data_IF_956314364395
#
_entry.id   IF_956314364395
#
_cell.length_a   1.000
_cell.length_b   1.000
_cell.length_c   1.000
_cell.angle_alpha   90.00
_cell.angle_beta   90.00
_cell.angle_gamma   90.00
#
_symmetry.space_group_name_H-M   'P 1'
#
loop_
_entity.id
_entity.type
_entity.pdbx_description
1 polymer ?
#
# COMPACT_ATOMS: atom_id res chain seq x y z
N UNK A 1 15.91 26.56 4.56
CA UNK A 1 14.86 26.08 5.95
C UNK A 1 13.68 25.88 5.80
N UNK A 2 13.21 24.18 6.05
CA UNK A 2 11.63 24.06 6.66
C UNK A 2 10.81 25.14 7.17
N UNK A 3 10.04 25.30 6.66
CA UNK A 3 8.49 26.43 7.22
C UNK A 3 7.58 25.38 7.77
N UNK A 4 7.87 24.03 7.60
CA UNK A 4 6.82 23.05 7.79
C UNK A 4 5.68 23.42 8.87
N UNK A 5 6.02 23.79 9.59
CA UNK A 5 4.46 25.13 10.63
C UNK A 5 4.67 25.87 10.66
N UNK A 6 4.29 26.65 9.77
CA UNK A 6 4.23 28.44 9.57
C UNK A 6 3.46 29.20 10.70
N UNK A 7 2.67 28.26 11.29
CA UNK A 7 2.42 28.63 12.59
C UNK A 7 2.44 27.50 14.07
N UNK A 8 3.77 27.67 14.45
CA UNK A 8 4.13 26.85 15.71
C UNK A 8 2.64 26.53 16.85
N UNK A 9 2.32 27.37 17.12
CA UNK A 9 1.20 27.55 17.84
C UNK A 9 0.03 26.55 17.48
N UNK A 10 -0.37 26.56 16.15
CA UNK A 10 -1.17 26.10 15.70
C UNK A 10 -1.63 24.08 16.04
N UNK A 11 -0.37 23.27 16.25
CA UNK A 11 0.23 22.40 16.19
C UNK A 11 0.90 22.32 17.88
N UNK A 12 1.38 23.19 19.10
CA UNK A 12 1.42 22.95 20.16
C UNK A 12 1.12 22.15 20.91
N UNK A 13 0.24 21.24 20.89
CA UNK A 13 -0.19 19.95 22.15
C UNK A 13 0.08 19.00 21.21
N UNK A 14 0.49 18.38 19.85
CA UNK A 14 1.12 18.01 19.04
C UNK A 14 2.57 17.61 19.53
N UNK A 15 3.25 19.31 19.02
CA UNK A 15 4.92 18.79 19.64
C UNK A 15 4.90 18.97 21.75
N UNK A 16 4.38 18.95 22.32
CA UNK A 16 4.37 18.64 23.48
C UNK A 16 3.99 17.02 24.13
N UNK A 17 3.09 16.64 23.33
CA UNK A 17 2.87 15.13 23.32
C UNK A 17 3.90 14.49 22.60
N UNK A 18 4.28 14.62 21.59
CA UNK A 18 5.55 14.13 20.82
C UNK A 18 6.69 14.30 22.07
N UNK A 19 7.40 15.21 21.96
CA UNK A 19 8.64 15.42 22.99
C UNK A 19 8.14 14.27 24.29
N UNK A 20 6.56 14.17 24.67
CA UNK A 20 6.81 13.16 26.11
C UNK A 20 6.64 11.73 25.26
N UNK A 21 6.57 11.82 24.49
CA UNK A 21 6.54 10.07 23.49
C UNK A 21 7.84 9.93 23.28
N UNK A 22 8.61 10.72 23.17
CA UNK A 22 9.95 10.69 22.91
C UNK A 22 10.90 10.11 23.79
N UNK A 23 10.53 9.91 25.48
CA UNK A 23 10.56 9.56 26.51
C UNK A 23 10.80 8.54 27.30
N UNK A 24 9.27 7.64 26.17
CA UNK A 24 9.16 6.46 26.49
C UNK A 24 9.39 5.81 25.03
N UNK A 25 8.68 6.08 24.05
CA UNK A 25 8.75 5.27 22.57
C UNK A 25 10.14 5.78 21.80
N UNK A 26 11.17 4.67 21.46
CA UNK A 26 12.01 5.10 20.49
C UNK A 26 11.43 6.22 19.75
N UNK A 27 12.58 7.06 19.64
CA UNK A 27 11.27 8.17 17.90
C UNK A 27 10.22 8.81 18.40
N UNK A 28 9.44 8.08 19.16
CA UNK A 28 8.44 9.22 19.48
C UNK A 28 7.10 8.24 19.24
N UNK A 29 7.06 7.62 18.12
CA UNK A 29 6.46 6.67 16.99
C UNK A 29 6.42 5.15 17.27
N UNK A 30 5.62 4.69 16.54
CA UNK A 30 5.75 3.17 16.88
C UNK A 30 5.66 2.26 15.38
N UNK A 31 5.95 3.64 14.04
CA UNK A 31 5.90 2.81 13.17
C UNK A 31 6.97 3.91 12.56
N UNK A 32 7.84 3.84 11.34
CA UNK A 32 9.00 4.97 10.54
C UNK A 32 8.24 5.59 9.49
N UNK A 33 6.97 5.09 9.48
CA UNK A 33 6.86 5.90 8.10
C UNK A 33 5.56 7.27 8.98
N UNK A 34 5.79 6.88 10.44
CA UNK A 34 5.34 8.38 11.13
C UNK A 34 6.13 9.32 11.54
N UNK A 35 7.76 8.98 11.36
CA UNK A 35 8.76 9.15 12.34
C UNK A 35 9.19 10.86 11.52
N UNK A 36 10.08 11.62 11.66
CA UNK A 36 10.50 12.66 11.77
C UNK A 36 11.11 12.64 10.32
N UNK A 37 11.93 11.86 10.13
CA UNK A 37 12.93 11.48 9.16
C UNK A 37 12.19 10.72 7.88
N UNK A 38 10.88 10.72 8.51
CA UNK A 38 9.90 10.40 7.06
C UNK A 38 9.40 11.30 6.95
N UNK A 39 9.63 12.30 7.15
CA UNK A 39 9.06 13.82 6.57
C UNK A 39 8.34 14.43 7.12
N UNK A 40 7.76 14.14 8.56
CA UNK A 40 7.12 14.67 9.64
C UNK A 40 8.20 15.60 10.18
N UNK A 41 8.44 16.02 10.01
CA UNK A 41 9.55 16.99 10.77
C UNK A 41 8.58 18.23 10.66
N UNK A 42 8.70 19.05 12.03
CA UNK A 42 9.91 19.20 12.89
C UNK A 42 9.07 17.56 14.18
N UNK A 43 8.15 17.44 13.97
CA UNK A 43 6.95 16.29 14.70
C UNK A 43 5.69 15.95 13.76
N UNK A 44 5.68 14.59 13.95
CA UNK A 44 3.78 14.19 13.59
C UNK A 44 2.78 15.06 14.44
N UNK A 45 1.68 14.85 13.63
CA UNK A 45 0.28 15.42 14.14
C UNK A 45 0.10 14.15 15.17
N UNK A 46 -0.86 14.21 16.02
CA UNK A 46 -1.28 13.51 17.26
C UNK A 46 -3.33 13.78 17.21
N UNK A 47 -3.48 12.93 16.76
CA UNK A 47 -4.52 12.39 15.79
C UNK A 47 -5.54 11.81 17.42
N UNK A 48 -6.59 12.91 17.16
CA UNK A 48 -7.31 12.56 18.74
C UNK A 48 -8.58 11.67 18.21
N UNK A 49 -9.49 11.74 17.15
CA UNK A 49 -10.46 11.00 15.99
C UNK A 49 -10.05 11.28 14.47
N UNK A 50 -11.33 10.26 13.95
CA UNK A 50 -11.55 10.27 12.65
C UNK A 50 -12.80 9.78 12.34
N UNK A 51 -13.50 10.49 11.21
CA UNK A 51 -14.76 10.66 11.24
C UNK A 51 -15.09 10.26 9.26
N UNK A 52 -16.35 9.75 8.74
CA UNK A 52 -15.57 9.39 7.37
C UNK A 52 -14.46 9.79 6.73
N UNK A 53 -14.14 11.13 5.76
CA UNK A 53 -13.24 11.74 5.11
C UNK A 53 -12.41 12.41 5.99
N UNK A 54 -12.65 12.28 7.44
CA UNK A 54 -12.27 13.73 8.10
C UNK A 54 -11.52 13.12 9.17
N UNK A 55 -9.96 13.73 9.64
CA UNK A 55 -9.17 13.55 10.70
C UNK A 55 -9.44 14.64 11.33
N UNK A 56 -9.02 14.75 12.81
CA UNK A 56 -9.02 15.56 13.75
C UNK A 56 -7.76 15.26 14.84
N UNK A 57 -6.98 16.40 14.85
CA UNK A 57 -6.02 16.31 15.49
C UNK A 57 -6.33 16.56 17.30
N UNK A 58 -5.24 16.60 18.16
CA UNK A 58 -5.01 17.06 19.15
C UNK A 58 -5.19 18.80 19.39
N UNK A 59 -4.95 19.40 18.52
CA UNK A 59 -4.60 21.17 18.71
C UNK A 59 -6.28 21.61 18.13
N UNK A 60 -7.20 20.27 17.86
CA UNK A 60 -8.55 20.98 17.56
C UNK A 60 -8.81 21.31 15.81
N UNK A 61 -7.57 21.15 14.98
CA UNK A 61 -7.54 21.11 13.82
C UNK A 61 -8.42 19.95 12.90
N UNK A 62 -9.36 20.06 11.76
CA UNK A 62 -9.79 19.29 10.89
C UNK A 62 -9.20 18.83 9.63
N UNK A 63 -9.04 18.03 9.00
CA UNK A 63 -8.32 17.60 7.90
C UNK A 63 -9.19 17.00 6.81
N UNK A 64 -9.56 17.26 5.57
CA UNK A 64 -10.00 15.62 4.64
C UNK A 64 -8.52 15.20 4.38
N UNK A 65 -8.58 13.87 4.44
CA UNK A 65 -7.79 13.14 5.00
C UNK A 65 -7.69 11.94 3.55
N UNK A 66 -6.70 12.41 3.23
CA UNK A 66 -6.21 11.19 1.89
C UNK A 66 -5.18 10.42 2.20
N UNK A 67 -4.71 10.34 3.23
CA UNK A 67 -3.29 9.50 4.01
C UNK A 67 -4.14 7.95 4.28
N UNK A 68 -5.35 7.91 4.88
CA UNK A 68 -6.06 7.12 5.12
C UNK A 68 -5.87 5.96 5.80
N UNK A 69 -4.79 6.42 6.89
CA UNK A 69 -4.16 5.23 7.94
C UNK A 69 -2.93 4.44 6.85
N UNK A 70 -2.50 4.94 5.50
CA UNK A 70 -1.65 4.44 4.53
C UNK A 70 -2.32 3.49 3.79
N UNK A 71 -3.47 3.72 3.85
CA UNK A 71 -4.39 2.85 2.79
C UNK A 71 -5.63 1.77 3.22
N UNK A 72 -5.66 1.08 5.16
CA UNK A 72 -6.70 0.51 5.63
C UNK A 72 -7.88 1.15 5.60
N UNK A 73 -8.27 2.60 5.80
CA UNK A 73 -9.38 2.79 5.76
C UNK A 73 -10.11 3.46 4.62
N UNK A 74 -10.72 1.89 3.99
CA UNK A 74 -10.72 2.32 2.51
C UNK A 74 -12.39 2.64 2.24
N UNK A 75 -12.94 2.60 3.81
CA UNK A 75 -14.63 2.98 3.99
C UNK A 75 -14.59 4.47 4.70
N UNK A 76 -13.70 4.75 5.08
CA UNK A 76 -13.57 6.02 5.77
C UNK A 76 -13.01 5.30 6.84
N UNK A 77 -12.79 6.54 8.05
CA UNK A 77 -13.85 6.66 9.50
C UNK A 77 -14.08 6.20 10.32
N UNK A 78 -14.64 5.04 11.19
CA UNK A 78 -15.50 4.33 12.18
C UNK A 78 -16.91 4.46 11.03
N UNK A 79 -16.65 3.65 9.80
CA UNK A 79 -17.77 3.42 9.07
C UNK A 79 -18.76 2.20 9.66
N UNK A 80 -20.25 2.97 9.83
CA UNK A 80 -20.89 2.63 10.74
C UNK A 80 -21.48 1.51 10.87
N UNK A 81 -21.56 0.30 9.70
CA UNK A 81 -21.79 -1.32 9.52
C UNK A 81 -20.40 -1.94 10.18
N UNK A 82 -19.47 -1.78 9.82
CA UNK A 82 -17.97 -2.53 10.37
C UNK A 82 -18.03 -2.09 12.06
N UNK A 83 -18.08 -0.83 12.68
CA UNK A 83 -17.95 -0.28 13.69
C UNK A 83 -19.21 -1.14 14.28
N UNK A 84 -20.14 -1.42 14.01
CA UNK A 84 -21.39 -2.18 14.70
C UNK A 84 -20.99 -3.59 14.63
N UNK A 85 -20.78 -4.48 13.89
CA UNK A 85 -20.25 -5.49 13.72
C UNK A 85 -19.32 -5.99 14.79
N UNK A 86 -17.94 -5.40 14.81
CA UNK A 86 -17.34 -5.17 15.58
C UNK A 86 -18.26 -5.22 16.98
N UNK A 87 -18.50 -4.19 17.54
CA UNK A 87 -18.92 -3.99 19.11
C UNK A 87 -20.06 -4.72 19.40
N UNK A 88 -20.92 -5.47 18.34
CA UNK A 88 -21.37 -6.69 18.66
C UNK A 88 -20.73 -8.09 18.73
N UNK A 89 -19.61 -7.98 18.11
CA UNK A 89 -19.23 -9.55 18.05
C UNK A 89 -18.25 -9.45 19.60
N UNK A 90 -17.62 -8.40 19.76
CA UNK A 90 -17.09 -8.06 21.60
C UNK A 90 -18.21 -8.55 22.85
N UNK A 91 -19.14 -7.87 22.36
CA UNK A 91 -20.38 -7.79 23.47
C UNK A 91 -20.75 -9.42 23.93
N UNK A 92 -21.00 -10.29 22.38
CA UNK A 92 -21.58 -11.64 22.54
C UNK A 92 -20.46 -12.29 22.11
N UNK A 93 -19.46 -12.41 21.95
CA UNK A 93 -18.56 -13.90 21.44
C UNK A 93 -16.97 -13.53 21.74
N UNK A 94 -16.64 -12.29 22.44
CA UNK A 94 -15.79 -12.49 22.77
C UNK A 94 -14.25 -11.85 21.57
N UNK A 95 -13.18 -12.38 21.98
CA UNK A 95 -11.95 -11.63 20.78
C UNK A 95 -11.06 -13.08 20.01
N UNK A 96 -10.46 -14.05 21.02
CA UNK A 96 -9.83 -14.82 20.68
C UNK A 96 -10.23 -16.61 20.98
N UNK A 97 -10.17 -17.55 20.64
CA UNK A 97 -10.84 -18.99 20.96
C UNK A 97 -9.76 -19.96 20.35
N UNK A 98 -8.99 -19.52 19.60
CA UNK A 98 -7.59 -20.48 19.77
C UNK A 98 -8.46 -22.00 18.89
N UNK A 99 -9.42 -21.71 18.55
CA UNK A 99 -10.36 -22.90 18.06
C UNK A 99 -11.25 -22.18 16.59
N UNK A 100 -11.19 -22.58 15.30
CA UNK A 100 -11.90 -21.96 14.48
C UNK A 100 -13.25 -21.77 14.80
N UNK A 101 -13.75 -20.60 13.89
CA UNK A 101 -15.25 -20.04 14.04
C UNK A 101 -16.03 -19.71 12.35
N UNK A 102 -16.93 -19.80 12.45
CA UNK A 102 -17.95 -20.17 11.33
C UNK A 102 -17.68 -18.80 10.24
N UNK A 103 -17.44 -17.54 11.46
CA UNK A 103 -17.07 -16.34 10.34
C UNK A 103 -16.19 -16.38 9.46
N UNK A 104 -14.99 -17.00 9.93
CA UNK A 104 -13.60 -17.23 9.18
C UNK A 104 -13.79 -18.13 7.85
N UNK A 105 -14.92 -18.92 8.03
CA UNK A 105 -15.25 -19.39 6.85
C UNK A 105 -15.92 -18.54 5.88
N UNK A 106 -16.63 -17.73 6.45
CA UNK A 106 -18.11 -16.82 5.49
C UNK A 106 -17.02 -16.04 5.11
N UNK A 107 -15.68 -15.33 5.56
CA UNK A 107 -14.87 -14.18 4.98
C UNK A 107 -13.92 -14.73 3.93
N UNK A 108 -13.55 -15.84 4.51
CA UNK A 108 -13.17 -17.29 3.27
C UNK A 108 -13.78 -16.91 1.88
N UNK A 109 -15.23 -17.57 2.12
CA UNK A 109 -15.91 -17.77 0.89
C UNK A 109 -16.24 -16.51 0.13
N UNK A 110 -16.24 -15.05 1.00
CA UNK A 110 -16.30 -13.91 0.01
C UNK A 110 -14.82 -13.67 -0.41
N UNK A 111 -13.79 -13.63 -0.05
CA UNK A 111 -12.81 -13.61 -0.63
C UNK A 111 -12.66 -14.26 -1.65
N UNK A 112 -12.96 -15.62 -1.94
CA UNK A 112 -12.59 -16.34 -3.37
C UNK A 112 -13.52 -16.10 -4.19
N UNK A 113 -14.88 -15.47 -3.55
CA UNK A 113 -15.88 -15.22 -4.80
C UNK A 113 -15.72 -13.97 -5.50
N UNK A 114 -14.59 -13.13 -4.79
CA UNK A 114 -14.38 -11.59 -4.85
C UNK A 114 -13.51 -11.91 -5.75
N UNK A 115 -12.34 -12.65 -5.69
CA UNK A 115 -10.88 -12.87 -6.35
C UNK A 115 -10.54 -13.58 -7.10
N UNK A 116 -10.59 -13.63 -8.85
CA UNK A 116 -10.74 -14.56 -9.71
C UNK A 116 -9.28 -15.57 -9.31
N UNK A 117 -8.52 -15.23 -8.83
CA UNK A 117 -7.37 -16.23 -8.68
C UNK A 117 -7.59 -17.23 -7.48
N UNK A 118 -8.39 -16.97 -6.24
CA UNK A 118 -7.73 -17.46 -5.19
C UNK A 118 -9.02 -18.86 -5.38
N UNK A 119 -8.60 -20.13 -4.94
CA UNK A 119 -9.30 -21.30 -4.96
C UNK A 119 -9.24 -21.61 -3.45
N UNK A 120 -7.98 -21.42 -2.72
CA UNK A 120 -8.04 -21.54 -1.23
C UNK A 120 -7.58 -20.11 -0.73
N UNK A 121 -7.85 -19.90 0.63
CA UNK A 121 -7.28 -19.16 1.77
C UNK A 121 -6.94 -19.28 3.10
N UNK A 122 -5.93 -18.44 3.58
CA UNK A 122 -5.59 -18.53 4.58
C UNK A 122 -5.70 -17.37 5.42
N UNK A 123 -5.81 -16.89 7.04
CA UNK A 123 -5.76 -15.49 7.51
C UNK A 123 -4.76 -15.65 8.10
N UNK A 124 -4.42 -14.31 8.49
CA UNK A 124 -3.35 -14.39 9.50
C UNK A 124 -3.53 -12.50 9.83
N UNK A 125 -2.36 -11.95 10.84
CA UNK A 125 -2.51 -10.79 10.99
C UNK A 125 -1.91 -9.81 9.90
N UNK A 126 -1.21 -10.03 9.66
CA UNK A 126 -0.31 -8.88 8.69
C UNK A 126 -0.08 -8.94 7.22
N UNK A 127 0.07 -7.67 6.58
CA UNK A 127 0.67 -8.46 5.00
C UNK A 127 2.33 -9.14 5.11
N UNK A 128 3.04 -8.42 6.04
CA UNK A 128 4.30 -9.20 6.17
C UNK A 128 4.86 -10.97 6.44
N UNK A 129 3.53 -11.35 7.62
CA UNK A 129 3.31 -12.71 7.91
C UNK A 129 2.91 -13.45 6.28
N UNK A 130 1.90 -12.77 5.89
CA UNK A 130 1.41 -13.23 4.23
C UNK A 130 2.17 -13.58 3.19
N UNK A 131 3.26 -12.14 3.34
CA UNK A 131 4.34 -12.35 2.42
C UNK A 131 5.23 -13.22 2.49
N UNK A 132 6.35 -13.97 3.47
CA UNK A 132 6.35 -15.07 4.83
C UNK A 132 5.87 -16.03 3.83
N UNK A 133 4.65 -16.26 4.20
CA UNK A 133 4.06 -17.30 3.65
C UNK A 133 4.28 -17.75 2.15
N UNK A 134 3.98 -16.96 1.29
CA UNK A 134 3.53 -17.10 0.46
C UNK A 134 5.31 -17.00 -0.39
N UNK A 135 6.23 -16.96 0.04
CA UNK A 135 7.77 -17.15 -0.34
C UNK A 135 7.75 -18.51 -0.01
N UNK A 136 7.31 -18.80 1.44
CA UNK A 136 7.68 -20.97 1.48
C UNK A 136 6.96 -21.37 0.76
N UNK A 137 5.89 -21.07 0.61
CA UNK A 137 4.75 -21.80 -0.48
C UNK A 137 5.25 -21.91 -1.50
N UNK A 138 5.74 -20.74 -2.44
CA UNK A 138 6.63 -20.83 -3.86
C UNK A 138 7.95 -21.43 -3.95
N UNK A 139 8.69 -21.55 -2.27
CA UNK A 139 9.86 -22.25 -2.42
C UNK A 139 9.80 -23.84 -2.46
N UNK A 140 8.35 -24.30 -1.61
CA UNK A 140 7.99 -25.79 -1.48
C UNK A 140 7.60 -26.36 -2.28
N UNK A 141 6.83 -25.33 -3.40
CA UNK A 141 5.81 -26.00 -4.69
C UNK A 141 7.05 -26.18 -5.79
N UNK A 142 8.09 -25.24 -5.68
CA UNK A 142 9.02 -25.12 -7.10
C UNK A 142 10.13 -26.18 -7.12
N UNK A 143 10.26 -26.32 -5.26
CA UNK A 143 11.58 -26.76 -5.44
C UNK A 143 13.11 -25.73 -5.33
N UNK A 144 12.65 -24.66 -5.53
CA UNK A 144 13.90 -23.66 -6.30
C UNK A 144 13.76 -22.39 -5.14
N UNK A 145 14.86 -21.55 -5.17
CA UNK A 145 15.42 -20.88 -3.65
C UNK A 145 14.89 -19.21 -3.89
N UNK A 146 15.70 -18.63 -5.48
CA UNK A 146 15.89 -17.49 -5.68
C UNK A 146 14.00 -16.65 -5.80
N UNK A 147 13.72 -15.21 -5.59
CA UNK A 147 12.93 -14.34 -5.79
C UNK A 147 13.55 -13.64 -6.44
N UNK A 148 12.53 -13.20 -7.87
CA UNK A 148 12.85 -12.06 -8.41
C UNK A 148 11.49 -11.09 -7.67
N UNK A 149 11.90 -10.02 -6.91
CA UNK A 149 11.43 -8.45 -6.75
C UNK A 149 11.78 -7.21 -7.29
N UNK A 150 10.92 -6.03 -7.55
CA UNK A 150 11.45 -4.48 -8.53
C UNK A 150 11.55 -4.24 -7.23
N UNK A 151 12.84 -3.30 -7.58
CA UNK A 151 13.27 -1.76 -7.26
C UNK A 151 11.81 -1.03 -6.91
N UNK A 152 12.04 -0.41 -5.68
CA UNK A 152 10.64 0.54 -5.17
C UNK A 152 9.96 0.13 -4.53
N UNK A 153 9.48 -1.36 -4.61
CA UNK A 153 8.38 -2.03 -3.74
C UNK A 153 9.07 -2.49 -2.43
N UNK A 154 7.49 -2.27 -1.86
CA UNK A 154 7.20 -2.83 -0.32
C UNK A 154 6.92 -4.17 -0.53
N UNK A 155 7.20 -4.70 0.69
CA UNK A 155 6.36 -6.00 1.11
C UNK A 155 6.78 -6.66 2.24
N UNK A 156 6.28 -5.63 2.81
CA UNK A 156 6.72 -5.75 4.42
C UNK A 156 8.05 -5.88 5.20
N UNK A 157 8.77 -6.37 6.52
CA UNK A 157 9.98 -6.07 6.84
C UNK A 157 10.88 -7.41 7.38
N UNK A 158 10.03 -8.35 6.64
CA UNK A 158 11.25 -9.53 7.27
C UNK A 158 12.21 -9.54 6.44
N UNK A 159 13.43 -9.75 6.93
CA UNK A 159 14.68 -9.63 6.04
C UNK A 159 14.80 -10.72 4.65
N UNK A 160 13.69 -11.66 3.99
CA UNK A 160 13.87 -12.52 3.23
C UNK A 160 13.56 -11.07 2.11
N UNK A 161 12.89 -9.83 2.23
CA UNK A 161 12.24 -9.16 1.01
C UNK A 161 12.37 -7.27 1.46
N UNK A 162 13.31 -7.05 3.05
CA UNK A 162 13.46 -6.01 2.72
C UNK A 162 14.37 -4.97 3.11
N UNK A 163 14.49 -5.31 0.84
CA UNK A 163 15.58 -4.59 0.34
C UNK A 163 15.35 -3.81 -0.55
N UNK A 164 16.09 -3.05 -1.23
CA UNK A 164 15.92 -1.94 -2.17
C UNK A 164 14.27 -1.09 -2.46
N UNK A 165 13.82 -1.45 -1.18
CA UNK A 165 12.52 -0.05 -1.50
C UNK A 165 12.85 1.07 -1.78
N UNK A 166 13.55 1.82 -1.54
CA UNK A 166 14.20 2.97 -1.63
C UNK A 166 15.75 3.35 -1.94
N UNK A 167 16.75 2.47 -2.51
CA UNK A 167 17.81 2.56 -2.50
C UNK A 167 18.51 3.91 -2.90
N UNK A 168 19.06 4.28 -2.31
CA UNK A 168 20.18 5.02 -3.20
C UNK A 168 20.69 4.68 -4.14
N UNK A 169 20.24 4.89 -5.34
CA UNK A 169 20.83 5.17 -6.93
C UNK A 169 22.46 4.93 -6.74
N UNK A 170 22.74 5.49 -6.40
CA UNK A 170 24.83 5.11 -6.42
C UNK A 170 25.30 4.05 -5.99
N UNK A 171 24.04 3.78 -4.85
CA UNK A 171 24.74 2.01 -4.37
C UNK A 171 23.97 0.93 -4.89
N UNK A 172 23.01 1.21 -6.11
CA UNK A 172 22.13 -0.11 -6.18
C UNK A 172 22.40 -0.62 -7.51
N UNK A 173 23.71 -0.38 -7.83
CA UNK A 173 24.58 -0.73 -9.16
C UNK A 173 23.52 -0.30 -10.40
N UNK A 174 24.35 -0.85 -11.51
CA UNK A 174 23.63 -0.40 -12.99
C UNK A 174 22.07 -0.26 -13.36
N UNK A 175 21.56 0.12 -14.64
CA UNK A 175 20.12 0.10 -14.41
C UNK A 175 19.82 -1.34 -14.83
N UNK A 176 20.48 -1.52 -15.42
CA UNK A 176 19.71 -3.32 -16.03
C UNK A 176 20.63 -3.95 -15.16
N UNK A 177 21.32 -4.09 -13.72
CA UNK A 177 21.93 -4.93 -13.23
C UNK A 177 21.59 -4.62 -11.69
N UNK A 178 20.64 -3.94 -11.30
CA UNK A 178 20.53 -3.51 -9.79
C UNK A 178 21.06 -4.76 -8.98
N UNK A 179 21.58 -3.81 -7.51
CA UNK A 179 22.13 -4.97 -6.82
C UNK A 179 21.09 -4.85 -5.89
N UNK A 180 21.18 -5.83 -4.60
CA UNK A 180 20.18 -6.03 -3.45
C UNK A 180 20.98 -4.99 -2.45
N UNK A 181 20.09 -3.94 -2.07
CA UNK A 181 20.21 -3.08 -0.86
C UNK A 181 19.55 -3.05 0.04
N UNK A 182 20.21 -3.46 1.48
CA UNK A 182 19.15 -3.94 2.71
C UNK A 182 18.99 -2.64 3.11
N UNK A 183 17.61 -2.53 3.60
CA UNK A 183 16.90 -1.01 4.31
C UNK A 183 17.46 -0.67 6.04
N UNK A 184 18.28 -1.36 6.11
CA UNK A 184 19.27 -1.23 7.42
C UNK A 184 20.18 -2.47 7.74
N UNK A 185 21.04 -1.59 8.90
CA UNK A 185 21.96 -2.42 9.27
C UNK A 185 22.33 -3.64 9.65
N UNK A 186 20.99 -4.24 10.70
CA UNK A 186 20.95 -5.40 10.98
C UNK A 186 20.48 -6.33 10.24
N UNK A 187 20.45 -6.26 9.00
CA UNK A 187 19.96 -7.47 7.91
C UNK A 187 20.98 -8.51 8.09
N UNK A 188 20.50 -9.96 8.15
CA UNK A 188 21.64 -10.91 7.94
C UNK A 188 22.55 -10.94 6.65
N UNK A 189 23.65 -10.96 6.70
CA UNK A 189 24.41 -11.46 5.42
C UNK A 189 24.11 -12.93 4.75
N UNK A 190 24.65 -12.91 3.15
CA UNK A 190 23.63 -13.85 2.41
C UNK A 190 22.57 -14.11 2.27
N UNK A 191 21.42 -13.78 2.84
CA UNK A 191 19.89 -13.39 2.25
C UNK A 191 20.03 -12.65 0.68
N UNK A 192 20.94 -11.97 0.62
CA UNK A 192 20.73 -11.21 -0.73
C UNK A 192 21.24 -12.39 -1.86
N UNK A 193 21.63 -13.11 -1.57
CA UNK A 193 22.13 -14.39 -2.48
C UNK A 193 20.95 -14.89 -3.15
N UNK A 194 19.85 -15.13 -2.38
CA UNK A 194 18.30 -15.35 -2.93
C UNK A 194 17.94 -14.26 -3.37
N UNK A 195 17.83 -13.54 -3.27
CA UNK A 195 17.04 -12.35 -4.23
C UNK A 195 17.57 -11.76 -5.55
N UNK A 196 16.92 -11.78 -6.30
CA UNK A 196 17.15 -10.96 -7.90
C UNK A 196 16.28 -9.69 -7.80
N UNK A 197 17.19 -8.42 -7.81
CA UNK A 197 16.28 -6.95 -8.09
C UNK A 197 16.27 -6.99 -9.26
N UNK A 198 14.55 -6.29 -9.61
CA UNK A 198 15.44 -6.02 -11.08
C UNK A 198 14.70 -4.45 -11.14
N UNK A 199 14.73 -3.69 -12.41
CA UNK A 199 13.71 -2.82 -12.53
C UNK A 199 12.50 -2.87 -12.78
N UNK A 200 10.97 -2.14 -12.34
CA UNK A 200 9.74 -2.48 -13.03
C UNK A 200 9.88 -1.96 -14.36
N UNK A 201 8.66 -2.25 -15.08
CA UNK A 201 8.07 -2.22 -16.64
C UNK A 201 9.09 -2.56 -17.73
N UNK A 202 10.33 -2.97 -17.19
CA UNK A 202 11.38 -3.83 -17.63
C UNK A 202 11.35 -5.09 -18.64
N UNK A 203 10.19 -5.54 -19.40
CA UNK A 203 9.63 -7.05 -19.49
C UNK A 203 11.25 -7.88 -19.97
N UNK A 204 11.60 -7.08 -21.25
CA UNK A 204 12.96 -7.53 -21.78
C UNK A 204 13.60 -8.10 -20.94
N UNK A 205 13.86 -7.48 -19.46
CA UNK A 205 15.02 -7.86 -18.63
C UNK A 205 14.37 -8.84 -17.77
N UNK A 206 13.28 -9.21 -17.42
CA UNK A 206 13.01 -9.95 -16.74
C UNK A 206 12.64 -11.52 -17.74
N UNK A 207 12.61 -11.17 -18.97
CA UNK A 207 12.37 -12.04 -19.97
C UNK A 207 13.93 -12.91 -19.76
N UNK A 208 15.28 -12.10 -20.46
CA UNK A 208 16.27 -12.40 -19.98
C UNK A 208 17.27 -13.05 -19.07
N UNK A 209 16.73 -12.48 -17.59
CA UNK A 209 16.38 -12.97 -16.23
C UNK A 209 15.87 -14.77 -16.48
N UNK A 210 14.37 -14.32 -16.75
CA UNK A 210 14.26 -16.07 -16.66
C UNK A 210 14.42 -16.93 -17.17
N UNK A 211 15.32 -16.68 -18.37
CA UNK A 211 15.73 -17.53 -19.58
C UNK A 211 17.14 -18.11 -18.95
N UNK A 212 18.27 -17.09 -18.46
CA UNK A 212 19.11 -17.09 -17.60
C UNK A 212 19.06 -18.38 -16.06
N UNK A 213 18.55 -18.32 -15.54
CA UNK A 213 18.20 -18.58 -14.37
C UNK A 213 16.86 -18.78 -13.52
N UNK A 214 16.11 -19.21 -15.05
CA UNK A 214 14.35 -19.54 -14.52
C UNK A 214 14.19 -20.81 -13.85
N UNK A 215 15.22 -21.73 -13.81
CA UNK A 215 15.25 -22.93 -12.82
C UNK A 215 16.08 -23.18 -11.43
N UNK A 216 16.28 -21.77 -11.15
CA UNK A 216 16.70 -21.69 -9.59
C UNK A 216 15.75 -20.59 -9.20
N UNK A 217 14.47 -19.64 -9.90
CA UNK A 217 13.77 -18.82 -9.55
C UNK A 217 12.35 -19.85 -9.14
N UNK A 218 12.09 -19.12 -7.72
CA UNK A 218 10.94 -19.82 -6.83
C UNK A 218 9.51 -18.98 -7.15
N UNK A 219 9.91 -17.75 -6.84
CA UNK A 219 8.93 -16.65 -7.09
C UNK A 219 9.63 -15.41 -8.40
N UNK A 220 8.18 -14.68 -8.64
CA UNK A 220 8.07 -13.21 -8.71
C UNK A 220 7.03 -12.90 -8.25
N UNK A 221 7.64 -12.02 -7.07
CA UNK A 221 6.86 -11.28 -6.33
C UNK A 221 6.79 -9.45 -6.53
N UNK A 222 5.68 -9.10 -6.63
CA UNK A 222 5.22 -7.47 -7.21
C UNK A 222 3.90 -7.12 -6.63
N UNK A 223 4.35 -5.79 -6.70
CA UNK A 223 2.67 -5.52 -6.80
C UNK A 223 1.87 -5.45 -8.35
N UNK A 224 0.54 -5.03 -8.35
CA UNK A 224 0.51 -5.15 -10.03
C UNK A 224 0.53 -3.57 -10.51
N UNK A 225 0.37 -2.08 -9.53
CA UNK A 225 1.19 -1.33 -9.64
C UNK A 225 2.06 -0.80 -8.46
N UNK A 226 2.97 0.00 -8.77
CA UNK A 226 4.04 0.10 -7.46
C UNK A 226 3.69 1.46 -6.77
N UNK A 227 2.43 0.83 -6.30
CA UNK A 227 2.01 1.79 -4.67
C UNK A 227 2.98 2.30 -3.46
N UNK A 228 3.81 1.56 -3.50
CA UNK A 228 4.70 2.20 -2.64
C UNK A 228 5.90 3.29 -3.57
N UNK A 229 5.96 3.28 -4.56
CA UNK A 229 6.66 4.24 -5.15
C UNK A 229 5.69 5.32 -5.93
N UNK A 230 4.68 6.24 -5.60
CA UNK A 230 3.98 7.00 -6.06
C UNK A 230 3.01 6.55 -6.95
N UNK A 231 2.36 5.05 -6.69
CA UNK A 231 1.13 4.93 -8.07
C UNK A 231 1.88 4.94 -9.69
N UNK A 232 3.20 4.31 -9.69
CA UNK A 232 3.49 4.16 -10.95
C UNK A 232 3.09 2.30 -11.41
N UNK A 233 2.44 3.12 -12.58
CA UNK A 233 1.17 2.16 -13.30
C UNK A 233 1.85 1.11 -14.34
N UNK A 234 1.82 -0.38 -14.59
CA UNK A 234 2.19 -1.12 -15.26
C UNK A 234 2.26 -0.33 -16.62
N UNK A 235 3.08 -0.71 -17.75
CA UNK A 235 3.18 -0.66 -19.03
C UNK A 235 2.55 -1.69 -19.94
N UNK A 236 1.55 -1.16 -20.83
CA UNK A 236 0.86 -1.99 -21.84
C UNK A 236 1.22 -3.00 -22.39
N UNK A 237 1.01 -4.43 -21.46
CA UNK A 237 1.46 -5.99 -22.36
C UNK A 237 2.65 -6.29 -21.01
N UNK A 238 2.91 -5.52 -19.73
CA UNK A 238 3.82 -5.62 -18.68
C UNK A 238 3.20 -7.00 -18.48
N UNK A 239 2.21 -6.84 -17.54
CA UNK A 239 1.37 -7.79 -16.65
C UNK A 239 1.48 -9.12 -17.10
N UNK A 240 0.66 -8.86 -18.37
CA UNK A 240 0.11 -10.20 -19.43
C UNK A 240 1.87 -10.55 -19.74
N UNK A 241 2.90 -9.97 -20.18
CA UNK A 241 4.15 -10.75 -20.60
C UNK A 241 4.86 -11.31 -19.54
N UNK A 242 4.74 -10.40 -17.81
CA UNK A 242 5.38 -11.23 -16.92
C UNK A 242 4.47 -12.65 -16.73
N UNK A 243 3.09 -12.46 -16.47
CA UNK A 243 2.74 -14.17 -16.40
C UNK A 243 2.65 -14.90 -17.40
N UNK A 244 3.17 -14.64 -18.71
CA UNK A 244 3.48 -15.31 -19.86
C UNK A 244 4.66 -16.19 -19.72
N UNK A 245 5.86 -15.66 -18.86
CA UNK A 245 6.31 -15.50 -18.69
C UNK A 245 7.36 -16.93 -17.34
N UNK A 246 6.26 -16.45 -16.10
CA UNK A 246 6.14 -17.22 -15.20
C UNK A 246 5.64 -18.76 -15.37
N UNK A 247 4.44 -18.97 -16.52
CA UNK A 247 4.33 -20.06 -17.05
C UNK A 247 5.06 -20.76 -17.58
N UNK A 248 5.62 -20.03 -18.81
CA UNK A 248 6.79 -21.03 -19.58
C UNK A 248 7.95 -21.37 -18.72
N UNK A 249 8.64 -20.75 -17.86
CA UNK A 249 9.60 -21.28 -16.87
C UNK A 249 9.42 -21.90 -15.49
N UNK A 250 7.69 -22.13 -15.13
CA UNK A 250 7.25 -22.47 -13.60
C UNK A 250 7.48 -22.30 -12.54
N UNK A 251 7.42 -20.19 -12.29
CA UNK A 251 7.70 -19.46 -11.49
C UNK A 251 6.48 -19.13 -11.07
N UNK A 252 6.17 -19.09 -9.88
CA UNK A 252 5.11 -19.05 -8.81
C UNK A 252 5.24 -17.05 -8.70
N UNK A 253 3.95 -16.76 -9.88
CA UNK A 253 3.40 -15.19 -10.02
C UNK A 253 2.74 -15.05 -8.50
N UNK A 254 3.33 -14.23 -7.85
CA UNK A 254 2.55 -13.68 -6.75
C UNK A 254 2.16 -12.21 -6.87
N UNK A 255 1.04 -11.70 -6.85
CA UNK A 255 0.56 -10.46 -6.42
C UNK A 255 0.39 -9.57 -5.08
N UNK A 256 1.37 -9.06 -4.95
CA UNK A 256 1.21 -7.94 -3.58
C UNK A 256 -0.03 -6.77 -3.59
N UNK A 257 -1.08 -7.31 -3.33
CA UNK A 257 -2.56 -6.54 -3.09
C UNK A 257 -2.63 -6.11 -2.32
N UNK A 258 -1.28 -5.69 -1.14
CA UNK A 258 -2.22 -5.18 0.06
C UNK A 258 -2.61 -3.95 0.02
N UNK A 259 -2.29 -3.19 -1.09
CA UNK A 259 -3.01 -1.66 -1.08
C UNK A 259 -4.19 -2.21 -2.06
N UNK A 260 -3.70 -2.73 -3.39
CA UNK A 260 -4.51 -2.65 -4.14
C UNK A 260 -5.69 -3.41 -4.20
N UNK A 261 -5.95 -4.76 -2.89
CA UNK A 261 -7.02 -5.42 -2.97
C UNK A 261 -8.30 -4.84 -2.23
N UNK A 262 -9.19 -4.82 -3.44
CA UNK A 262 -10.30 -4.82 -2.66
C UNK A 262 -10.32 -2.82 -2.99
N UNK A 263 -9.68 -2.45 -3.22
CA UNK A 263 -9.54 -0.84 -3.12
C UNK A 263 -9.65 -0.70 -4.63
N UNK A 264 -9.08 -1.30 -5.64
CA UNK A 264 -9.07 -1.00 -7.32
C UNK A 264 -10.39 -1.05 -7.58
N UNK A 265 -10.57 -2.85 -7.39
CA UNK A 265 -11.98 -3.12 -7.60
C UNK A 265 -12.28 -3.94 -6.50
N UNK A 266 -13.33 -4.55 -6.37
CA UNK A 266 -14.08 -5.67 -5.13
C UNK A 266 -12.74 -7.27 -5.91
N UNK A 267 -12.34 -7.37 -6.84
CA UNK A 267 -11.63 -7.97 -7.56
C UNK A 267 -10.08 -7.86 -7.47
N UNK A 268 -9.68 -6.48 -6.69
CA UNK A 268 -8.56 -6.03 -6.69
C UNK A 268 -7.83 -5.71 -7.79
N UNK A 269 -6.69 -5.22 -8.15
CA UNK A 269 -5.89 -4.98 -9.11
C UNK A 269 -5.81 -6.03 -10.27
N UNK A 270 -5.56 -7.33 -9.69
CA UNK A 270 -5.67 -8.42 -10.86
C UNK A 270 -7.27 -8.67 -11.73
N UNK A 271 -7.96 -8.14 -10.85
CA UNK A 271 -9.41 -8.01 -11.69
C UNK A 271 -9.87 -6.86 -12.73
N UNK A 272 -8.72 -6.11 -12.44
CA UNK A 272 -8.63 -4.57 -13.24
C UNK A 272 -7.78 -4.79 -14.51
N UNK A 273 -6.84 -5.43 -14.15
CA UNK A 273 -5.88 -5.98 -15.53
C UNK A 273 -5.74 -7.34 -16.26
N UNK A 274 -6.95 -8.09 -15.37
CA UNK A 274 -7.40 -9.28 -15.94
C UNK A 274 -6.06 -9.97 -16.02
N UNK A 275 -5.22 -10.38 -14.71
CA UNK A 275 -4.39 -11.19 -14.49
C UNK A 275 -4.28 -12.09 -13.82
N UNK A 276 -3.88 -13.32 -13.69
CA UNK A 276 -4.52 -13.98 -12.85
C UNK A 276 -2.91 -14.95 -12.27
N UNK A 277 -2.71 -14.19 -10.60
CA UNK A 277 -1.45 -14.53 -10.03
C UNK A 277 -1.59 -15.71 -9.14
N UNK A 278 -0.76 -16.57 -9.37
CA UNK A 278 -0.81 -17.85 -8.69
C UNK A 278 -0.98 -18.17 -7.25
N UNK A 279 -0.44 -16.79 -6.84
CA UNK A 279 -1.03 -16.49 -4.99
C UNK A 279 -0.91 -15.39 -4.74
N UNK A 280 -1.75 -14.82 -4.22
CA UNK A 280 -2.24 -13.12 -4.07
C UNK A 280 -2.23 -12.95 -2.26
N UNK A 281 -1.42 -11.92 -1.93
CA UNK A 281 -1.31 -11.31 -0.60
C UNK A 281 -2.34 -10.09 -0.16
N UNK A 282 -3.33 -9.98 0.82
CA UNK A 282 -4.35 -9.03 1.02
C UNK A 282 -4.34 -8.53 2.77
N UNK A 283 -4.38 -7.58 3.00
CA UNK A 283 -4.47 -7.15 4.35
C UNK A 283 -5.17 -5.51 3.87
N UNK A 284 -4.95 -4.78 4.63
CA UNK A 284 -5.28 -2.93 4.97
C UNK A 284 -6.69 -2.87 4.72
N UNK A 285 -7.26 -2.60 3.14
CA UNK A 285 -8.38 -2.66 2.84
C UNK A 285 -9.80 -3.68 3.38
N UNK A 286 -8.88 -5.15 3.13
CA UNK A 286 -9.55 -6.22 3.55
C UNK A 286 -10.42 -6.16 4.87
N UNK A 287 -9.42 -5.50 6.04
CA UNK A 287 -9.42 -5.32 7.19
C UNK A 287 -10.44 -4.31 8.07
N UNK A 288 -10.91 -2.99 7.11
CA UNK A 288 -11.65 -2.00 7.12
C UNK A 288 -11.32 -0.98 8.78
N UNK A 289 -9.65 -1.57 8.88
CA UNK A 289 -8.82 -0.48 9.22
C UNK A 289 -8.59 -1.59 11.00
N UNK A 290 -9.06 -2.70 10.69
CA UNK A 290 -8.47 -3.79 11.74
C UNK A 290 -7.58 -4.49 11.38
N UNK A 291 -6.35 -4.99 11.89
CA UNK A 291 -5.24 -6.10 11.83
C UNK A 291 -5.69 -7.64 11.08
N UNK A 292 -6.46 -7.55 10.06
CA UNK A 292 -6.13 -8.40 9.54
C UNK A 292 -5.46 -9.23 7.45
N UNK A 293 -4.96 -9.50 7.48
CA UNK A 293 -4.78 -10.25 6.21
C UNK A 293 -4.69 -11.36 6.06
N UNK A 294 -4.68 -11.60 4.66
CA UNK A 294 -4.88 -12.92 4.05
C UNK A 294 -3.86 -13.57 2.72
N UNK A 295 -3.37 -14.68 2.55
CA UNK A 295 -2.41 -15.31 1.57
C UNK A 295 -3.85 -16.25 1.30
N UNK A 296 -4.24 -16.53 -0.38
CA UNK A 296 -4.74 -16.97 -0.94
C UNK A 296 -4.15 -17.32 -2.29
N UNK A 297 -4.83 -17.83 -3.03
CA UNK A 297 -4.89 -18.41 -4.79
C UNK A 297 -4.85 -20.29 -4.85
N UNK A 298 -3.82 -20.62 -5.65
CA UNK A 298 -3.82 -22.38 -6.29
C UNK A 298 -4.17 -23.05 -5.08
N UNK A 299 -5.54 -23.81 -5.67
CA UNK A 299 -5.30 -25.20 -4.89
C UNK A 299 -4.07 -25.92 -4.41
N UNK A 300 -3.40 -26.21 -5.55
CA UNK A 300 -2.32 -27.08 -5.62
C UNK A 300 -1.12 -26.48 -4.70
N UNK A 301 -0.63 -25.14 -4.58
CA UNK A 301 0.00 -24.55 -3.93
C UNK A 301 -0.34 -24.37 -2.40
N UNK A 302 -1.79 -23.99 -2.40
CA UNK A 302 -2.31 -23.66 -0.98
C UNK A 302 -2.37 -24.98 -0.15
N UNK A 303 -2.87 -26.01 -0.76
CA UNK A 303 -2.69 -27.22 -0.18
C UNK A 303 -1.36 -27.78 0.76
N UNK A 304 -0.72 -27.28 0.24
CA UNK A 304 0.75 -27.91 0.93
C UNK A 304 0.91 -27.54 2.55
N UNK A 305 -0.05 -26.39 2.99
CA UNK A 305 -0.07 -26.22 4.28
C UNK A 305 -1.31 -27.34 4.97
N UNK A 306 -2.15 -27.71 4.06
CA UNK A 306 -3.20 -28.77 4.64
C UNK A 306 -2.32 -30.07 4.53
N UNK A 307 -1.51 -30.37 4.18
CA UNK A 307 -0.36 -31.20 4.49
C UNK A 307 0.56 -31.47 5.18
N UNK A 308 0.80 -30.90 5.76
CA UNK A 308 1.67 -29.63 6.87
C UNK A 308 3.32 -29.52 6.26
N UNK A 309 3.41 -29.87 5.37
CA UNK A 309 4.71 -29.35 3.96
C UNK A 309 4.78 -27.94 4.47
N UNK A 310 4.06 -27.16 4.72
CA UNK A 310 4.51 -25.43 5.01
C UNK A 310 3.59 -25.23 6.15
N UNK A 311 4.20 -24.77 7.10
CA UNK A 311 3.35 -24.57 8.46
C UNK A 311 3.13 -23.01 8.52
N UNK A 312 1.78 -22.46 8.64
CA UNK A 312 1.31 -21.26 8.57
C UNK A 312 0.27 -21.28 10.20
N UNK A 313 1.19 -20.46 11.17
CA UNK A 313 0.34 -20.53 12.52
C UNK A 313 0.62 -19.15 13.20
N UNK A 314 -0.31 -18.67 14.01
CA UNK A 314 -0.54 -17.23 14.26
C UNK A 314 -2.10 -17.64 15.79
N UNK A 315 -1.14 -16.83 16.90
CA UNK A 315 -2.75 -17.17 17.81
C UNK A 315 -3.66 -16.13 17.59
N UNK A 316 -3.36 -14.92 17.02
CA UNK A 316 -4.49 -14.29 16.27
C UNK A 316 -5.37 -14.29 15.17
N UNK A 317 -4.37 -15.40 14.43
CA UNK A 317 -4.93 -15.45 13.33
C UNK A 317 -6.39 -15.61 12.99
N UNK A 318 -7.19 -15.14 12.14
CA UNK A 318 -8.78 -15.49 12.16
C UNK A 318 -9.18 -14.81 13.78
N UNK A 319 -8.48 -13.93 14.53
CA UNK A 319 -9.69 -13.27 15.57
C UNK A 319 -10.84 -12.97 15.30
N UNK A 320 -11.58 -13.12 15.66
CA UNK A 320 -12.89 -12.96 16.08
C UNK A 320 -13.65 -11.06 15.46
N UNK A 321 -12.68 -10.58 15.95
CA UNK A 321 -12.98 -8.45 15.84
C UNK A 321 -12.50 -8.63 14.62
N UNK A 322 -11.58 -8.92 14.12
CA UNK A 322 -10.74 -8.49 12.93
C UNK A 322 -11.68 -9.65 11.29
N UNK A 323 -12.22 -10.53 11.25
CA UNK A 323 -13.20 -11.41 10.37
C UNK A 323 -14.28 -10.30 10.59
N UNK A 324 -15.26 -10.14 12.02
CA UNK A 324 -16.21 -9.19 11.87
C UNK A 324 -15.94 -8.26 10.88
N UNK A 325 -14.86 -7.28 11.24
CA UNK A 325 -14.96 -6.27 10.89
C UNK A 325 -14.63 -6.62 9.53
N UNK A 326 -13.73 -7.45 8.96
CA UNK A 326 -13.76 -7.81 7.14
C UNK A 326 -14.53 -8.42 6.65
N UNK A 327 -15.76 -9.03 7.76
CA UNK A 327 -16.89 -9.74 6.92
C UNK A 327 -17.83 -8.57 6.36
N UNK A 328 -17.72 -7.16 7.39
CA UNK A 328 -18.96 -6.21 7.22
C UNK A 328 -18.09 -5.23 5.88
N UNK A 329 -17.13 -5.44 6.48
CA UNK A 329 -16.59 -4.23 5.18
C UNK A 329 -16.35 -4.63 3.61
N UNK A 330 -16.22 -6.35 3.64
CA UNK A 330 -16.48 -7.20 2.07
C UNK A 330 -18.07 -6.89 1.49
N UNK A 331 -18.67 -6.79 3.03
CA UNK A 331 -20.46 -7.18 2.59
C UNK A 331 -20.62 -5.80 1.82
N UNK A 332 -19.86 -4.68 2.80
CA UNK A 332 -20.46 -3.23 2.19
C UNK A 332 -19.27 -2.54 0.76
N UNK A 333 -18.55 -3.32 0.46
CA UNK A 333 -18.05 -2.83 -0.57
C UNK A 333 -18.63 -3.74 -1.96
N UNK A 334 -19.42 -5.03 -1.76
CA UNK A 334 -20.13 -5.91 -2.53
C UNK A 334 -21.06 -5.22 -3.02
N UNK A 335 -21.42 -4.20 -2.82
CA UNK A 335 -23.19 -3.24 -2.38
C UNK A 335 -22.81 -2.80 -4.08
N UNK A 336 -24.03 -3.14 -4.99
CA UNK A 336 -23.89 -2.17 -6.40
C UNK A 336 -23.67 -0.52 -6.30
N UNK A 337 -22.86 -0.27 -7.56
CA UNK A 337 -22.65 1.35 -7.58
C UNK A 337 -21.70 1.49 -6.58
N UNK A 338 -20.86 1.46 -5.75
CA UNK A 338 -20.04 1.27 -4.61
C UNK A 338 -18.70 1.82 -5.67
N UNK A 339 -18.18 1.09 -6.48
CA UNK A 339 -17.00 1.53 -7.19
C UNK A 339 -17.56 2.51 -7.69
N UNK A 340 -18.34 2.80 -8.63
CA UNK A 340 -18.94 3.48 -9.66
C UNK A 340 -18.80 5.33 -8.94
N UNK A 341 -19.46 5.51 -8.20
CA UNK A 341 -19.36 6.91 -6.91
C UNK A 341 -17.82 6.67 -6.73
N UNK A 342 -17.24 5.87 -6.20
CA UNK A 342 -15.53 6.36 -6.03
C UNK A 342 -14.67 6.70 -7.33
N UNK A 343 -15.08 6.22 -8.36
CA UNK A 343 -14.62 6.03 -9.51
C UNK A 343 -14.29 7.38 -9.70
N UNK A 344 -15.86 8.09 -10.26
CA UNK A 344 -16.43 9.20 -10.28
C UNK A 344 -15.51 10.76 -9.27
N UNK A 345 -15.50 10.51 -8.31
CA UNK A 345 -14.61 11.14 -7.06
C UNK A 345 -13.07 11.00 -7.64
N UNK A 346 -13.02 10.14 -8.16
CA UNK A 346 -11.21 9.60 -7.95
C UNK A 346 -10.96 10.79 -9.41
N UNK A 347 -11.64 10.33 -10.73
CA UNK A 347 -11.51 10.94 -11.70
C UNK A 347 -11.84 12.58 -11.97
N UNK A 348 -13.03 12.91 -10.99
CA UNK A 348 -13.14 14.71 -11.06
C UNK A 348 -11.46 14.82 -10.40
N UNK A 349 -11.11 14.56 -9.00
CA UNK A 349 -9.81 14.96 -8.51
C UNK A 349 -8.68 15.46 -9.05
N UNK A 350 -8.68 14.07 -10.12
CA UNK A 350 -7.51 13.88 -10.93
C UNK A 350 -7.31 14.86 -12.12
N UNK A 351 -8.29 14.62 -12.78
CA UNK A 351 -8.74 15.77 -13.58
C UNK A 351 -8.92 17.50 -13.50
N UNK A 352 -8.95 17.64 -11.81
CA UNK A 352 -8.93 18.85 -11.18
C UNK A 352 -7.59 18.93 -11.34
N UNK A 353 -6.97 18.70 -10.78
CA UNK A 353 -5.21 18.28 -10.20
C UNK A 353 -4.42 18.89 -11.67
N UNK A 354 -4.66 17.82 -12.90
CA UNK A 354 -4.06 17.86 -14.03
C UNK A 354 -4.59 19.52 -14.21
N UNK A 355 -5.59 19.71 -14.45
CA UNK A 355 -6.02 21.20 -15.24
C UNK A 355 -5.28 22.37 -14.26
N UNK A 356 -5.29 22.06 -12.87
CA UNK A 356 -5.21 23.39 -11.81
C UNK A 356 -3.02 23.52 -12.02
N UNK A 357 -1.89 21.97 -12.25
CA UNK A 357 -0.81 22.05 -12.40
C UNK A 357 -1.24 22.84 -14.27
N UNK A 358 -1.37 22.26 -15.04
CA UNK A 358 -1.40 22.41 -16.35
C UNK A 358 -1.65 24.13 -16.84
N UNK A 359 -2.31 24.40 -15.93
CA UNK A 359 -2.83 26.09 -16.02
C UNK A 359 -1.79 26.96 -15.20
N UNK A 360 -0.91 27.06 -14.58
CA UNK A 360 0.04 27.38 -14.34
C UNK A 360 1.55 26.84 -14.70
N UNK A 361 2.03 26.04 -15.62
CA UNK A 361 3.32 25.81 -15.96
C UNK A 361 3.91 24.89 -15.09
N UNK A 362 4.01 24.83 -13.81
CA UNK A 362 4.44 23.54 -13.39
C UNK A 362 3.93 22.22 -13.67
N UNK A 363 5.86 21.78 -13.58
CA UNK A 363 6.06 20.69 -14.32
C UNK A 363 5.79 19.53 -13.12
N UNK A 364 4.30 18.93 -13.65
CA UNK A 364 4.19 18.04 -12.58
C UNK A 364 2.49 16.96 -13.13
N UNK A 365 3.02 15.42 -12.81
CA UNK A 365 1.96 14.67 -13.58
C UNK A 365 1.25 14.23 -12.29
N UNK A 366 -0.22 14.15 -12.83
CA UNK A 366 -0.88 13.58 -11.76
C UNK A 366 -1.28 12.29 -12.19
N UNK A 367 -0.83 11.55 -11.53
CA UNK A 367 -0.98 9.58 -11.92
C UNK A 367 -1.89 9.05 -11.29
N UNK A 368 -2.37 8.41 -11.46
CA UNK A 368 -3.65 6.86 -10.83
C UNK A 368 -4.07 5.95 -11.58
N UNK A 369 -4.76 5.09 -10.13
CA UNK A 369 -5.52 4.16 -10.93
C UNK A 369 -6.60 4.17 -9.72
N UNK A 370 -7.88 5.04 -10.03
CA UNK A 370 -9.20 5.33 -9.21
C UNK A 370 -8.62 5.77 -8.01
N UNK A 371 -8.91 5.08 -7.02
CA UNK A 371 -8.43 5.62 -5.42
C UNK A 371 -6.94 5.05 -5.14
N UNK A 372 -6.51 5.35 -5.76
CA UNK A 372 -4.52 5.73 -5.67
C UNK A 372 -4.28 5.71 -6.69
N UNK A 373 -4.03 7.30 -6.21
CA UNK A 373 -3.10 8.69 -6.80
C UNK A 373 -1.94 9.24 -6.62
N UNK A 374 -1.05 9.82 -7.40
CA UNK A 374 0.18 10.89 -6.89
C UNK A 374 0.08 12.07 -7.98
N UNK A 375 0.81 12.48 -7.01
CA UNK A 375 1.17 13.81 -7.51
C UNK A 375 2.87 13.76 -8.19
N UNK A 376 3.58 13.78 -9.37
CA UNK A 376 4.72 13.77 -9.50
C UNK A 376 4.99 15.18 -9.62
N UNK A 377 5.96 16.34 -9.12
CA UNK A 377 6.74 17.28 -9.30
C UNK A 377 7.95 16.66 -10.15
N UNK A 378 7.88 16.54 -11.56
CA UNK A 378 8.89 16.22 -12.65
C UNK A 378 8.79 16.55 -14.28
N UNK A 379 9.75 17.18 -14.95
CA UNK A 379 9.85 17.81 -16.43
C UNK A 379 9.39 15.88 -16.93
N UNK A 380 9.77 15.23 -16.39
CA UNK A 380 9.59 13.98 -17.27
C UNK A 380 8.41 12.66 -16.90
N UNK A 381 7.72 12.09 -17.41
CA UNK A 381 7.17 10.75 -17.11
C UNK A 381 7.91 10.30 -16.24
N UNK A 382 7.37 9.28 -14.90
CA UNK A 382 7.75 8.47 -14.13
C UNK A 382 7.28 7.07 -14.26
N UNK A 383 8.24 5.76 -15.08
CA UNK A 383 8.02 4.71 -15.19
C UNK A 383 8.51 3.51 -14.16
N UNK A 384 9.54 4.04 -13.99
CA UNK A 384 10.11 2.85 -12.39
C UNK A 384 10.00 3.65 -11.08
N UNK A 385 11.48 3.31 -10.37
CA UNK A 385 11.72 3.59 -8.81
C UNK A 385 12.96 4.73 -9.70
N UNK A 386 13.95 4.39 -10.05
CA UNK A 386 14.61 5.06 -10.66
C UNK A 386 14.64 6.41 -11.69
N UNK A 387 13.08 6.39 -12.67
CA UNK A 387 12.70 7.40 -12.85
C UNK A 387 12.73 8.41 -11.58
N UNK A 388 11.51 8.22 -11.00
CA UNK A 388 11.16 9.06 -9.15
C UNK A 388 12.34 9.10 -8.94
N UNK A 389 13.06 8.75 -8.82
CA UNK A 389 14.41 9.05 -7.38
C UNK A 389 15.24 10.28 -8.64
N UNK A 390 16.10 10.42 -9.55
CA UNK A 390 16.22 11.08 -10.82
C UNK A 390 15.64 12.64 -10.88
N UNK A 391 13.92 12.64 -11.07
CA UNK A 391 13.48 13.27 -11.51
C UNK A 391 12.25 13.70 -10.59
N UNK A 392 11.85 13.18 -9.60
CA UNK A 392 10.99 13.93 -8.96
C UNK A 392 11.83 14.80 -7.81
N UNK A 393 11.39 16.09 -8.12
CA UNK A 393 11.39 17.45 -6.94
C UNK A 393 11.01 17.38 -5.62
N UNK A 394 11.60 16.20 -4.75
CA UNK A 394 10.99 16.39 -3.41
C UNK A 394 10.69 17.56 -2.77
N UNK A 395 12.01 18.54 -2.65
CA UNK A 395 11.56 20.32 -2.05
C UNK A 395 9.77 20.67 -2.73
N UNK A 396 9.89 20.37 -4.04
CA UNK A 396 8.37 21.21 -4.45
C UNK A 396 7.42 20.29 -4.09
N UNK A 397 7.62 19.02 -3.82
CA UNK A 397 6.68 17.97 -3.44
C UNK A 397 6.23 18.13 -2.09
N UNK A 398 7.36 18.73 -1.09
CA UNK A 398 7.42 19.21 0.29
C UNK A 398 6.39 20.50 0.12
N UNK A 399 7.21 21.30 -0.04
CA UNK A 399 6.08 22.77 -0.16
C UNK A 399 4.60 22.77 -0.48
N UNK A 400 4.57 21.89 -1.81
CA UNK A 400 2.89 21.00 -2.06
C UNK A 400 2.42 20.62 -1.22
N UNK A 401 2.63 19.45 -0.01
CA UNK A 401 2.30 19.03 0.94
C UNK A 401 1.79 19.85 2.09
N UNK A 402 3.06 20.68 2.61
CA UNK A 402 2.98 22.13 3.92
C UNK A 402 1.97 22.78 3.62
N UNK A 403 1.49 23.10 2.02
CA UNK A 403 0.53 24.34 1.63
C UNK A 403 -0.84 23.71 1.77
N UNK A 404 -1.16 22.28 1.80
CA UNK A 404 -1.85 21.46 1.44
C UNK A 404 -2.73 21.48 3.13
N UNK A 405 -1.49 20.88 3.89
CA UNK A 405 -1.55 20.42 5.20
C UNK A 405 -2.23 21.96 6.17
N UNK A 406 -1.86 22.81 6.05
CA UNK A 406 -2.01 24.23 6.29
C UNK A 406 -3.34 25.05 6.01
N UNK A 407 -4.24 24.43 5.38
CA UNK A 407 -5.06 24.38 4.49
C UNK A 407 -6.56 23.46 5.06
N UNK A 408 -6.24 22.40 5.77
CA UNK A 408 -6.76 21.37 6.53
C UNK A 408 -6.97 20.04 5.25
N UNK A 409 -6.05 19.75 4.01
CA UNK A 409 -5.66 18.41 3.22
C UNK A 409 -4.52 17.70 3.71
N UNK A 410 -4.61 16.79 4.02
CA UNK A 410 -3.90 15.96 4.98
C UNK A 410 -3.84 14.86 3.74
N UNK A 411 -2.54 14.75 3.80
CA UNK A 411 -1.40 13.20 3.16
C UNK A 411 -0.14 12.87 3.54
N UNK A 412 0.70 12.16 2.83
CA UNK A 412 1.71 11.43 3.39
C UNK A 412 2.59 12.78 2.99
N UNK A 413 3.76 13.39 3.81
CA UNK A 413 4.49 14.34 3.71
C UNK A 413 5.73 13.42 2.57
N UNK A 414 5.95 12.32 2.54
CA UNK A 414 7.30 11.79 1.43
C UNK A 414 6.76 11.52 -0.04
N UNK A 415 6.96 11.65 -1.03
CA UNK A 415 6.66 11.78 -2.68
C UNK A 415 6.63 10.72 -2.95
N UNK A 416 6.96 9.52 -2.38
CA UNK A 416 6.85 7.78 -2.93
C UNK A 416 5.63 7.29 -2.29
N UNK A 417 5.05 7.94 -1.02
CA UNK A 417 3.50 7.52 -0.65
C UNK A 417 2.25 8.02 -1.90
N UNK A 418 1.29 7.05 -1.29
CA UNK A 418 -0.32 7.95 -2.03
C UNK A 418 -0.91 8.67 -1.95
N UNK A 419 -1.60 9.43 -2.49
CA UNK A 419 -2.76 9.96 -1.85
C UNK A 419 -3.70 8.67 -1.81
N UNK A 420 -4.99 8.46 -1.31
CA UNK A 420 -6.14 7.89 -1.29
C UNK A 420 -7.59 8.12 -1.12
N UNK A 421 -7.95 7.74 -2.08
CA UNK A 421 -9.50 8.28 -1.98
C UNK A 421 -10.55 6.65 -1.07
N UNK A 422 -11.34 7.32 -0.36
CA UNK A 422 -12.10 6.51 0.04
C UNK A 422 -13.59 6.38 -0.11
N UNK A 423 -14.35 5.31 0.30
CA UNK A 423 -15.38 5.41 -0.13
C UNK A 423 -16.47 6.62 0.82
N UNK A 424 -16.04 6.87 1.82
CA UNK A 424 -16.48 8.34 2.55
C UNK A 424 -16.42 9.77 1.81
N UNK A 425 -15.22 9.52 0.91
CA UNK A 425 -15.28 11.64 -0.13
C UNK A 425 -16.21 11.63 -0.72
N UNK A 426 -16.79 12.27 -0.19
CA UNK A 426 -18.30 13.13 -0.97
C UNK A 426 -17.91 13.94 -2.34
N UNK A 427 -18.08 14.19 -2.86
CA UNK A 427 -17.76 15.43 -4.19
C UNK A 427 -17.36 16.43 -3.64
N UNK A 428 -17.85 16.99 -2.71
CA UNK A 428 -17.72 18.44 -1.80
C UNK A 428 -16.31 18.69 -0.83
N UNK A 429 -15.99 17.20 -0.36
CA UNK A 429 -14.49 17.22 0.36
C UNK A 429 -13.79 17.22 -1.17
N UNK A 430 -14.03 16.77 -2.53
CA UNK A 430 -13.10 16.74 -3.65
C UNK A 430 -13.23 18.47 -4.29
N UNK A 431 -14.13 18.89 -4.32
CA UNK A 431 -14.49 20.32 -4.89
C UNK A 431 -13.61 21.17 -3.76
N UNK A 432 -13.52 21.04 -2.50
CA UNK A 432 -12.81 21.93 -1.07
C UNK A 432 -11.31 21.24 -1.46
N UNK A 433 -10.74 19.84 -1.92
CA UNK A 433 -9.55 20.11 -1.79
C UNK A 433 -8.77 20.55 -3.11
N UNK A 434 -9.74 20.34 -4.48
CA UNK A 434 -8.95 21.40 -5.40
C UNK A 434 -8.80 23.22 -5.23
N UNK A 435 -9.86 23.60 -4.44
CA UNK A 435 -9.87 24.92 -4.24
C UNK A 435 -8.49 25.02 -3.62
N UNK A 436 -8.31 24.32 -2.32
CA UNK A 436 -7.03 24.48 -1.33
C UNK A 436 -6.01 24.35 -2.49
N UNK A 437 -5.47 23.06 -3.60
CA UNK A 437 -4.73 23.13 -4.46
C UNK A 437 -4.44 24.54 -5.46
N UNK A 438 -5.64 24.90 -5.80
CA UNK A 438 -5.08 25.32 -6.62
C UNK A 438 -4.84 27.12 -5.85
N UNK A 439 -5.02 27.31 -4.65
CA UNK A 439 -4.37 28.11 -3.89
C UNK A 439 -2.76 28.18 -3.37
N UNK A 440 -2.52 26.96 -3.32
CA UNK A 440 -1.49 26.53 -2.66
C UNK A 440 -0.50 25.84 -3.95
N UNK A 441 -0.65 25.95 -5.17
CA UNK A 441 -0.32 26.05 -6.77
C UNK A 441 0.05 27.42 -6.49
N UNK A 442 -0.63 28.23 -7.22
CA UNK A 442 -0.70 29.99 -6.97
C UNK A 442 0.44 30.23 -6.17
N UNK A 443 0.80 30.14 -4.86
CA UNK A 443 1.36 30.35 -4.10
C UNK A 443 3.26 29.62 -4.28
N UNK A 444 3.02 28.93 -4.74
CA UNK A 444 4.57 28.04 -4.81
C UNK A 444 4.84 28.63 -6.59
N UNK A 445 4.05 28.82 -7.19
CA UNK A 445 4.06 29.64 -8.56
C UNK A 445 5.29 31.58 -7.98
N UNK A 446 4.35 31.96 -7.19
CA UNK A 446 4.68 33.20 -6.84
C UNK A 446 5.94 33.46 -5.96
N UNK A 447 6.20 32.05 -5.09
CA UNK A 447 7.73 32.55 -4.50
C UNK A 447 8.68 31.95 -5.29
#
# INVERSE_FOLDING_TARGET
MSQTYQNPQRYAKSADLFAKACEVIPGGVNSTARATWSGWDPHPLFVSHGDGSRLHDVDGNEYIDYLLGLGPMILGHRPPRVTQAVVEHIQNRGTVFALPHEDETALAHKVIKAIPSVERLRLCNTGTEAVIYALRLARTFTGRQKVIRFEGMYHGFSDGVYWSKHPNIDKAGPDRAPIPVPQGPGMPKGIDQNLIILPWNDLALLRETLEREGDNIAAVLTEPLMANTGCILPREGYLEGMRELCDKHGVVLVFDEVITGFRISLAGAQGKFGIKPDLSIFAKGLGGGFPVAALGGRKDIMDLVSTGAVSMAGTYSANVIAVAAANAAMDELAEPGMYERLYANCDRLMEGLSRIFRDTNLPAHVVGLGPVLQVWFSPEPIHNYRDAARHCDHDMFRLWWEGNLNRGVMFHPGAYENLFVSFAHSADDIDQTLAVAKEVVRDLVNA
#
